data_IF_405467261271
#
_entry.id   IF_405467261271
#
_cell.length_a   1.000
_cell.length_b   1.000
_cell.length_c   1.000
_cell.angle_alpha   90.00
_cell.angle_beta   90.00
_cell.angle_gamma   90.00
#
_symmetry.space_group_name_H-M   'P 1'
#
loop_
_entity.id
_entity.type
_entity.pdbx_description
1 polymer ?
#
# COMPACT_ATOMS: atom_id res chain seq x y z
N UNK A 1 11.21 -70.63 7.76
CA UNK A 1 10.98 -69.21 7.76
C UNK A 1 9.96 -68.54 8.33
N UNK A 2 10.33 -68.29 9.78
CA UNK A 2 9.31 -67.49 10.64
C UNK A 2 8.78 -66.34 10.03
N UNK A 3 7.57 -66.07 9.50
CA UNK A 3 7.19 -64.52 9.18
C UNK A 3 6.85 -63.99 10.38
N UNK A 4 7.09 -62.88 10.85
CA UNK A 4 7.11 -61.89 11.96
C UNK A 4 6.23 -61.11 11.59
N UNK A 5 4.76 -61.26 11.88
CA UNK A 5 4.06 -60.71 11.68
C UNK A 5 3.76 -58.97 12.53
N UNK A 6 4.40 -57.88 11.74
CA UNK A 6 4.36 -56.60 12.46
C UNK A 6 2.89 -56.44 12.75
N UNK A 7 2.87 -55.85 14.13
CA UNK A 7 1.53 -55.30 14.89
C UNK A 7 1.19 -54.18 14.21
N UNK A 8 -0.04 -53.44 13.85
CA UNK A 8 -0.37 -51.92 13.68
C UNK A 8 0.42 -50.99 14.50
N UNK A 9 1.23 -50.23 14.24
CA UNK A 9 1.40 -49.12 15.23
C UNK A 9 0.33 -48.06 15.47
N UNK A 10 -0.42 -48.04 16.36
CA UNK A 10 -0.78 -46.93 16.85
C UNK A 10 -0.33 -45.48 16.80
N UNK A 11 -1.14 -44.47 16.21
CA UNK A 11 -0.44 -43.24 16.42
C UNK A 11 0.11 -42.92 17.89
N UNK A 12 -0.87 -43.16 18.83
CA UNK A 12 -0.23 -43.11 20.07
C UNK A 12 1.24 -43.97 20.44
N UNK A 13 1.39 -45.45 20.37
CA UNK A 13 2.88 -45.49 20.08
C UNK A 13 4.18 -44.98 19.47
N UNK A 14 3.77 -44.39 18.42
CA UNK A 14 4.79 -43.85 17.79
C UNK A 14 5.27 -42.53 18.28
N UNK A 15 3.85 -42.02 18.81
CA UNK A 15 4.49 -40.16 19.79
C UNK A 15 5.32 -41.12 20.66
N UNK A 16 4.54 -41.91 21.53
CA UNK A 16 5.53 -42.31 22.77
C UNK A 16 7.00 -42.72 22.52
N UNK A 17 7.17 -43.58 21.48
CA UNK A 17 8.28 -44.02 21.21
C UNK A 17 9.20 -42.66 20.81
N UNK A 18 8.94 -41.67 20.52
CA UNK A 18 9.48 -40.21 19.99
C UNK A 18 9.91 -39.66 21.12
N UNK A 19 8.80 -40.16 22.46
CA UNK A 19 9.89 -39.06 23.83
C UNK A 19 10.90 -39.68 24.22
N UNK A 20 12.05 -38.21 23.87
CA UNK A 20 13.45 -38.79 23.71
C UNK A 20 13.65 -38.61 25.52
N UNK A 21 13.12 -38.50 26.32
CA UNK A 21 13.24 -37.54 27.62
C UNK A 21 12.38 -39.07 28.61
N UNK A 22 13.65 -39.54 29.61
CA UNK A 22 13.75 -40.46 30.53
C UNK A 22 12.51 -39.98 30.81
N UNK A 23 11.09 -40.57 31.38
CA UNK A 23 9.85 -39.87 32.69
C UNK A 23 10.09 -40.43 33.58
N UNK A 24 10.73 -38.86 34.75
CA UNK A 24 10.85 -39.17 36.23
C UNK A 24 9.93 -39.84 36.81
N UNK A 25 9.77 -40.21 37.56
CA UNK A 25 8.76 -41.35 38.45
C UNK A 25 7.82 -40.15 39.16
N UNK A 26 6.72 -40.13 39.48
CA UNK A 26 5.77 -39.54 39.99
C UNK A 26 5.48 -38.59 40.95
N UNK A 27 6.34 -39.13 42.22
CA UNK A 27 6.40 -39.26 43.86
C UNK A 27 7.29 -37.78 43.46
N UNK A 28 8.76 -37.58 42.49
CA UNK A 28 9.53 -37.06 42.49
C UNK A 28 8.94 -35.67 42.00
N UNK A 29 7.79 -35.41 41.54
CA UNK A 29 7.06 -34.13 40.66
C UNK A 29 6.22 -33.74 41.12
N UNK A 30 6.20 -32.54 42.11
CA UNK A 30 5.55 -31.73 42.86
C UNK A 30 4.94 -30.67 41.72
N UNK A 31 3.44 -30.13 41.37
CA UNK A 31 3.20 -29.79 40.43
C UNK A 31 2.64 -28.74 41.21
N UNK A 32 3.30 -27.71 40.83
CA UNK A 32 3.39 -26.26 40.91
C UNK A 32 2.14 -25.31 40.17
N UNK A 33 1.16 -24.72 40.43
CA UNK A 33 0.11 -24.51 40.37
C UNK A 33 0.53 -23.42 39.42
N UNK A 34 1.34 -22.40 39.94
CA UNK A 34 1.80 -21.16 38.89
C UNK A 34 2.95 -21.57 37.56
N UNK A 35 3.48 -22.87 37.56
CA UNK A 35 3.87 -23.26 36.67
C UNK A 35 2.92 -23.59 35.61
N UNK A 36 2.28 -24.22 35.65
CA UNK A 36 0.35 -24.21 34.92
C UNK A 36 0.29 -22.96 34.54
N UNK A 37 -0.07 -22.19 34.76
CA UNK A 37 -0.81 -20.48 34.39
C UNK A 37 0.60 -20.18 33.34
N UNK A 38 1.95 -20.18 33.64
CA UNK A 38 3.34 -19.29 33.11
C UNK A 38 3.04 -20.17 31.68
N UNK A 39 3.05 -21.60 31.57
CA UNK A 39 3.48 -22.34 30.54
C UNK A 39 2.11 -22.36 29.53
N UNK A 40 0.54 -22.08 30.34
CA UNK A 40 -0.02 -21.37 29.11
C UNK A 40 0.25 -20.29 28.55
N UNK A 41 0.17 -19.39 29.31
CA UNK A 41 0.52 -17.94 28.80
C UNK A 41 1.67 -18.14 28.13
N UNK A 42 2.84 -18.31 27.81
CA UNK A 42 3.76 -18.83 27.05
C UNK A 42 3.48 -19.32 26.02
N UNK A 43 2.31 -20.24 25.85
CA UNK A 43 2.07 -21.14 24.91
C UNK A 43 1.09 -20.46 24.37
N UNK A 44 0.17 -19.70 24.71
CA UNK A 44 -0.73 -18.64 23.86
C UNK A 44 0.16 -17.34 23.51
N UNK A 45 1.12 -16.70 23.74
CA UNK A 45 2.12 -15.66 23.12
C UNK A 45 2.65 -16.39 22.16
N UNK A 46 3.12 -17.69 22.30
CA UNK A 46 3.70 -18.33 20.71
C UNK A 46 2.72 -18.44 20.15
N UNK A 47 1.44 -19.00 20.40
CA UNK A 47 0.79 -19.06 19.20
C UNK A 47 -0.01 -18.23 18.37
N UNK A 48 0.07 -16.82 19.03
CA UNK A 48 -0.33 -15.03 18.63
C UNK A 48 0.38 -14.83 17.60
N UNK A 49 1.79 -15.14 18.05
CA UNK A 49 3.24 -14.53 17.00
C UNK A 49 2.98 -15.59 15.99
N UNK A 50 3.35 -16.77 15.70
CA UNK A 50 2.99 -17.70 14.61
C UNK A 50 1.94 -17.17 13.61
N UNK A 51 0.92 -17.18 14.27
CA UNK A 51 -0.95 -16.76 14.10
C UNK A 51 -0.58 -14.93 12.91
N UNK A 52 0.17 -14.06 13.30
CA UNK A 52 0.49 -13.07 13.12
C UNK A 52 1.40 -13.09 11.96
N UNK A 53 2.27 -13.88 11.84
CA UNK A 53 3.44 -14.15 10.95
C UNK A 53 2.75 -14.71 9.61
N UNK A 54 1.89 -15.95 10.21
CA UNK A 54 0.99 -16.78 8.98
C UNK A 54 0.68 -15.88 8.35
N UNK A 55 -0.59 -14.70 8.72
CA UNK A 55 -0.93 -13.84 8.21
C UNK A 55 -0.42 -13.00 7.07
N UNK A 56 1.05 -12.44 7.88
CA UNK A 56 1.67 -11.83 7.50
C UNK A 56 2.31 -12.47 6.20
N UNK A 57 2.79 -13.78 5.92
CA UNK A 57 3.22 -14.69 5.02
C UNK A 57 2.02 -14.39 3.83
N UNK A 58 0.98 -14.51 3.82
CA UNK A 58 0.06 -14.73 2.94
C UNK A 58 -0.14 -13.56 2.10
N UNK A 59 0.29 -12.33 2.79
CA UNK A 59 0.26 -10.95 2.04
C UNK A 59 1.33 -11.34 0.71
N UNK A 60 0.74 -11.54 -0.10
CA UNK A 60 1.77 -11.47 -1.93
C UNK A 60 2.59 -9.83 -1.64
N UNK A 61 3.65 -9.68 -2.11
CA UNK A 61 4.26 -8.75 -2.49
C UNK A 61 5.02 -8.27 -4.36
N UNK A 62 4.42 -7.02 -4.60
CA UNK A 62 4.44 -6.88 -5.89
C UNK A 62 6.26 -6.50 -5.96
N UNK A 63 6.90 -7.50 -7.39
CA UNK A 63 7.84 -7.07 -7.49
C UNK A 63 8.12 -6.13 -8.91
N UNK A 64 8.67 -5.20 -8.64
CA UNK A 64 9.03 -4.71 -10.45
C UNK A 64 10.38 -4.65 -10.67
N UNK A 65 10.30 -5.62 -11.80
CA UNK A 65 11.70 -5.84 -12.79
C UNK A 65 11.26 -4.56 -13.83
N UNK A 66 12.46 -3.89 -14.16
CA UNK A 66 12.81 -2.92 -14.74
C UNK A 66 13.62 -3.35 -15.96
N UNK A 67 13.10 -3.37 -17.50
CA UNK A 67 13.88 -4.09 -18.45
C UNK A 67 13.79 -2.82 -19.64
N UNK A 68 14.54 -2.88 -21.02
CA UNK A 68 14.26 -2.24 -22.13
C UNK A 68 13.26 -2.65 -22.94
N UNK A 69 12.04 -1.84 -23.52
CA UNK A 69 11.68 -2.12 -24.13
C UNK A 69 11.98 -2.48 -25.70
N UNK A 70 11.68 -3.24 -25.94
CA UNK A 70 12.71 -3.83 -27.81
C UNK A 70 11.39 -3.58 -28.90
N UNK A 71 9.66 -3.35 -28.02
CA UNK A 71 9.35 -3.43 -29.12
C UNK A 71 8.79 -1.72 -29.45
N UNK A 72 9.52 -1.76 -31.17
CA UNK A 72 9.17 -0.47 -31.18
C UNK A 72 7.88 -0.37 -32.45
N UNK A 73 7.23 -1.10 -32.54
CA UNK A 73 6.16 -1.22 -34.30
C UNK A 73 5.05 -1.20 -33.49
N UNK A 74 4.47 -1.39 -32.24
CA UNK A 74 2.89 -1.16 -31.64
C UNK A 74 2.50 -0.24 -32.08
N UNK A 75 1.06 -0.38 -31.81
CA UNK A 75 0.64 0.77 -31.80
C UNK A 75 0.10 1.42 -30.35
N UNK A 76 -0.12 2.37 -29.84
CA UNK A 76 -0.23 3.23 -28.84
C UNK A 76 -1.66 3.53 -28.96
N UNK A 77 -2.95 2.85 -28.02
CA UNK A 77 -3.69 3.93 -27.79
C UNK A 77 -4.12 4.74 -27.22
N UNK A 78 -4.78 6.17 -27.48
CA UNK A 78 -4.80 7.02 -26.36
C UNK A 78 -6.39 7.10 -26.36
N UNK A 79 -6.04 7.34 -24.99
CA UNK A 79 -8.28 7.43 -24.98
C UNK A 79 -8.02 9.14 -24.52
N UNK A 80 -8.44 10.35 -24.20
CA UNK A 80 -8.77 11.21 -23.88
C UNK A 80 -10.09 11.34 -23.88
N UNK A 81 -11.13 12.09 -22.73
CA UNK A 81 -11.84 13.06 -22.75
C UNK A 81 -11.47 14.64 -22.11
N UNK A 82 -12.04 15.62 -22.97
CA UNK A 82 -11.65 16.69 -22.29
C UNK A 82 -12.43 17.63 -23.22
N UNK A 83 -13.07 18.81 -21.69
CA UNK A 83 -13.90 19.47 -22.09
C UNK A 83 -13.50 21.07 -21.99
N UNK A 84 -13.45 21.81 -23.00
CA UNK A 84 -12.89 23.10 -23.07
C UNK A 84 -14.19 24.54 -23.09
N UNK A 85 -13.90 25.59 -22.57
CA UNK A 85 -14.81 26.23 -22.71
C UNK A 85 -14.62 26.83 -23.87
N UNK A 86 -14.90 26.86 -25.22
CA UNK A 86 -14.81 26.77 -26.24
C UNK A 86 -15.78 26.30 -26.94
N UNK A 87 -16.45 26.81 -28.12
CA UNK A 87 -17.80 26.06 -28.91
C UNK A 87 -17.14 25.60 -29.96
N UNK A 88 -17.46 24.07 -30.00
CA UNK A 88 -17.04 23.04 -30.93
C UNK A 88 -16.97 23.62 -32.08
N UNK A 89 -17.65 24.53 -32.80
CA UNK A 89 -17.43 25.03 -34.37
C UNK A 89 -15.66 25.99 -34.49
N UNK A 90 -15.57 26.32 -33.28
CA UNK A 90 -14.60 27.37 -33.03
C UNK A 90 -13.04 26.53 -32.79
N UNK A 91 -13.10 25.60 -32.25
CA UNK A 91 -11.78 24.45 -32.27
C UNK A 91 -12.17 23.65 -32.59
N UNK A 92 -10.90 23.62 -32.90
CA UNK A 92 -10.76 21.55 -34.21
C UNK A 92 -9.36 20.75 -33.56
N UNK A 93 -9.64 19.79 -33.48
CA UNK A 93 -8.33 19.22 -32.85
C UNK A 93 -7.46 18.16 -33.95
N UNK A 94 -6.49 18.69 -33.63
CA UNK A 94 -5.07 17.57 -34.92
C UNK A 94 -4.56 16.88 -34.24
N UNK A 95 -3.51 15.74 -34.62
CA UNK A 95 -2.71 14.72 -34.16
C UNK A 95 -1.82 14.45 -35.14
N UNK A 96 -0.83 15.26 -35.06
CA UNK A 96 0.78 15.53 -35.49
C UNK A 96 1.65 14.58 -34.84
N UNK A 97 2.81 13.98 -35.97
CA UNK A 97 3.57 13.26 -35.42
C UNK A 97 4.65 14.16 -35.20
N UNK A 98 5.82 13.37 -35.44
CA UNK A 98 7.62 14.17 -34.86
C UNK A 98 7.78 14.92 -36.38
N UNK A 99 7.24 14.53 -37.90
CA UNK A 99 7.02 14.93 -39.27
C UNK A 99 6.12 16.16 -39.26
N UNK A 100 5.68 16.28 -38.32
CA UNK A 100 4.20 17.63 -38.12
C UNK A 100 3.28 17.34 -39.45
N UNK A 101 3.03 15.83 -39.64
CA UNK A 101 1.70 15.51 -40.32
C UNK A 101 0.97 14.82 -39.73
N UNK A 102 0.00 14.86 -40.58
CA UNK A 102 -1.33 13.86 -40.10
C UNK A 102 -0.81 12.13 -40.28
N UNK A 103 -0.57 11.40 -39.12
CA UNK A 103 -0.91 10.21 -39.50
C UNK A 103 -2.16 9.80 -40.35
N UNK A 104 -1.71 8.88 -41.74
CA UNK A 104 -2.52 8.67 -42.60
C UNK A 104 -3.66 7.71 -41.34
N UNK A 105 -3.19 6.69 -40.24
CA UNK A 105 -4.16 5.98 -39.47
C UNK A 105 -4.36 7.02 -37.76
N UNK A 106 -4.03 7.95 -37.64
CA UNK A 106 -4.56 8.63 -36.76
C UNK A 106 -6.04 8.89 -36.58
N UNK A 107 -6.33 8.40 -35.47
CA UNK A 107 -8.09 8.11 -35.26
C UNK A 107 -8.43 9.46 -35.19
N UNK A 108 -9.54 9.99 -35.56
CA UNK A 108 -10.25 10.93 -34.93
C UNK A 108 -11.04 11.32 -34.29
N UNK A 109 -10.89 12.29 -33.55
CA UNK A 109 -11.39 12.44 -32.50
C UNK A 109 -12.76 13.20 -32.78
N UNK A 110 -14.11 12.50 -31.70
CA UNK A 110 -15.19 12.60 -31.79
C UNK A 110 -15.85 14.42 -31.13
N UNK A 111 -16.26 15.44 -31.19
CA UNK A 111 -16.24 16.47 -31.08
C UNK A 111 -17.60 16.69 -30.92
N UNK A 112 -17.97 17.13 -29.65
CA UNK A 112 -19.78 17.23 -28.88
C UNK A 112 -19.62 18.31 -28.15
N UNK A 113 -20.75 18.85 -28.31
CA UNK A 113 -20.88 20.19 -27.94
C UNK A 113 -21.59 19.81 -26.60
N UNK A 114 -21.13 20.46 -25.54
CA UNK A 114 -21.35 20.11 -24.07
C UNK A 114 -21.20 21.34 -23.37
N UNK A 115 -21.95 21.13 -22.02
CA UNK A 115 -21.21 22.21 -20.85
C UNK A 115 -20.29 22.10 -20.70
N UNK A 116 -19.70 23.38 -20.04
CA UNK A 116 -18.62 23.35 -18.97
C UNK A 116 -19.18 23.58 -17.62
N UNK A 117 -20.25 23.34 -17.13
CA UNK A 117 -20.84 23.15 -15.72
C UNK A 117 -20.94 22.11 -15.24
N UNK A 118 -20.51 21.48 -14.41
CA UNK A 118 -20.90 19.97 -13.82
C UNK A 118 -21.83 20.13 -13.43
N UNK A 119 -22.90 18.80 -13.41
CA UNK A 119 -24.25 18.60 -12.34
C UNK A 119 -23.52 18.23 -10.66
N UNK A 120 -24.37 18.49 -9.47
CA UNK A 120 -24.14 18.53 -8.42
C UNK A 120 -23.81 16.80 -8.25
N UNK A 121 -23.78 16.11 -8.58
CA UNK A 121 -23.57 14.95 -9.13
C UNK A 121 -22.25 14.43 -9.55
N UNK A 122 -21.75 14.73 -10.80
CA UNK A 122 -20.34 15.29 -10.82
C UNK A 122 -19.90 15.74 -10.79
N UNK A 123 -19.78 17.10 -10.28
CA UNK A 123 -18.77 17.86 -9.21
C UNK A 123 -18.39 16.41 -8.13
N UNK A 124 -18.99 16.19 -7.35
CA UNK A 124 -19.03 15.48 -6.77
C UNK A 124 -17.46 14.18 -6.31
N UNK A 125 -18.08 13.37 -7.69
CA UNK A 125 -17.04 12.54 -8.37
C UNK A 125 -15.67 13.38 -8.94
N UNK A 126 -16.03 14.63 -9.93
CA UNK A 126 -15.04 14.96 -9.91
C UNK A 126 -13.66 15.56 -8.72
N UNK A 127 -14.47 15.93 -7.76
CA UNK A 127 -14.00 16.72 -6.98
C UNK A 127 -13.24 15.49 -6.21
N UNK A 128 -13.88 14.05 -6.31
CA UNK A 128 -13.25 13.24 -4.76
C UNK A 128 -11.85 12.48 -5.93
N UNK A 129 -12.30 12.94 -7.43
CA UNK A 129 -10.72 12.62 -8.68
C UNK A 129 -9.92 13.53 -7.82
N UNK A 130 -10.13 14.67 -8.17
CA UNK A 130 -9.16 15.83 -7.92
C UNK A 130 -8.62 15.89 -6.79
N UNK A 131 -9.28 15.35 -5.75
CA UNK A 131 -8.58 15.39 -4.57
C UNK A 131 -7.67 14.02 -4.21
N UNK A 132 -7.95 13.45 -4.61
CA UNK A 132 -6.92 11.82 -4.59
C UNK A 132 -5.92 11.90 -5.36
N UNK A 133 -6.34 12.61 -6.52
CA UNK A 133 -4.73 13.10 -7.39
C UNK A 133 -3.76 13.67 -6.65
N UNK A 134 -4.47 15.09 -6.47
CA UNK A 134 -3.65 15.99 -5.41
C UNK A 134 -3.30 15.05 -4.15
N UNK A 135 -3.54 13.76 -3.96
CA UNK A 135 -2.69 13.81 -2.67
C UNK A 135 -1.75 12.83 -3.19
N UNK A 136 -1.69 11.75 -4.12
CA UNK A 136 -1.15 10.82 -4.42
C UNK A 136 0.03 11.71 -5.22
N UNK A 137 -0.09 12.99 -5.72
CA UNK A 137 0.97 13.58 -6.25
C UNK A 137 1.80 14.28 -5.11
N UNK A 138 1.74 14.72 -4.37
CA UNK A 138 2.40 15.14 -3.11
C UNK A 138 3.25 14.33 -1.71
N UNK A 139 1.95 13.66 -1.38
CA UNK A 139 2.61 13.03 -0.13
C UNK A 139 3.27 11.54 -0.38
N UNK A 140 3.06 10.42 -1.92
CA UNK A 140 3.26 9.40 -1.54
C UNK A 140 3.75 8.91 -3.08
N UNK A 141 5.28 8.95 -3.25
CA UNK A 141 5.50 8.30 -4.44
C UNK A 141 5.53 6.72 -4.01
N UNK A 142 5.59 6.09 -3.14
CA UNK A 142 5.50 4.24 -2.65
C UNK A 142 3.65 4.06 -2.92
N UNK A 143 2.92 4.95 -2.74
CA UNK A 143 1.24 4.20 -2.41
C UNK A 143 0.92 3.70 -3.71
N UNK A 144 1.41 3.43 -4.80
CA UNK A 144 1.19 2.83 -6.05
C UNK A 144 1.34 1.16 -5.74
N UNK A 145 2.25 0.43 -5.09
CA UNK A 145 2.74 -0.57 -4.47
C UNK A 145 0.89 -1.32 -3.83
N UNK A 146 0.32 -0.61 -3.03
CA UNK A 146 -0.93 -0.46 -2.13
C UNK A 146 -1.97 -0.54 -2.83
N UNK A 147 -1.84 0.73 -3.73
CA UNK A 147 -3.45 0.47 -4.46
C UNK A 147 -3.68 -0.72 -5.84
N UNK A 148 -2.36 -1.37 -6.29
CA UNK A 148 -2.13 -2.62 -7.13
C UNK A 148 -2.79 -3.65 -6.26
N UNK A 149 -2.44 -4.07 -4.88
CA UNK A 149 -2.53 -4.98 -3.76
C UNK A 149 -4.03 -4.77 -3.12
N UNK A 150 -4.62 -3.97 -3.22
CA UNK A 150 -6.18 -3.92 -2.82
C UNK A 150 -7.24 -3.90 -3.71
N UNK A 151 -6.49 -3.92 -5.35
CA UNK A 151 -7.23 -4.50 -6.10
C UNK A 151 -8.62 -2.96 -6.39
N UNK A 152 -7.80 -2.06 -5.97
CA UNK A 152 -8.66 -1.04 -5.91
C UNK A 152 -9.29 -0.34 -7.55
N UNK A 153 -9.58 -0.54 -7.88
CA UNK A 153 -10.74 -0.44 -9.50
C UNK A 153 -10.92 1.17 -9.68
N UNK A 154 -9.98 1.79 -9.86
CA UNK A 154 -9.86 2.91 -10.61
C UNK A 154 -10.84 3.48 -11.90
N UNK A 155 -11.54 2.44 -12.29
CA UNK A 155 -12.07 2.48 -13.64
C UNK A 155 -13.54 2.46 -12.89
N UNK A 156 -14.06 2.50 -12.24
CA UNK A 156 -15.14 2.42 -11.29
C UNK A 156 -15.70 3.92 -11.00
N UNK A 157 -14.73 5.31 -11.15
CA UNK A 157 -14.41 6.62 -11.24
C UNK A 157 -14.97 7.39 -12.09
N UNK A 158 -15.46 6.79 -13.61
CA UNK A 158 -16.18 7.41 -14.73
C UNK A 158 -16.96 8.35 -14.47
N UNK A 159 -16.55 9.84 -15.10
CA UNK A 159 -17.83 10.31 -14.91
C UNK A 159 -19.14 9.57 -15.33
N UNK A 160 -20.14 10.06 -14.37
CA UNK A 160 -21.44 9.09 -15.25
C UNK A 160 -21.98 10.34 -16.42
N UNK A 161 -22.32 9.78 -17.79
CA UNK A 161 -22.79 10.06 -18.88
C UNK A 161 -23.71 11.08 -18.75
N UNK A 162 -23.66 11.97 -19.24
CA UNK A 162 -24.44 13.64 -19.33
C UNK A 162 -25.74 12.93 -19.82
N UNK A 163 -26.56 13.42 -18.95
CA UNK A 163 -28.12 13.01 -19.55
C UNK A 163 -28.08 14.13 -20.48
N UNK A 164 -28.13 13.68 -21.64
CA UNK A 164 -29.15 14.30 -22.29
C UNK A 164 -30.60 15.26 -22.49
N UNK A 165 -30.39 16.22 -22.24
CA UNK A 165 -32.12 16.72 -22.29
C UNK A 165 -32.27 16.62 -23.65
N UNK A 166 -33.09 16.00 -24.21
CA UNK A 166 -33.96 16.33 -25.73
C UNK A 166 -35.08 17.66 -25.84
N UNK A 167 -34.27 18.47 -25.50
CA UNK A 167 -34.87 19.87 -25.94
C UNK A 167 -34.24 20.33 -26.98
N UNK A 168 -34.31 21.09 -28.01
CA UNK A 168 -34.20 21.76 -29.18
C UNK A 168 -32.77 21.39 -30.08
N UNK A 169 -33.26 21.06 -31.04
CA UNK A 169 -32.78 20.94 -32.76
C UNK A 169 -32.44 22.59 -32.68
N UNK A 170 -31.48 22.53 -32.76
CA UNK A 170 -30.66 23.84 -33.53
C UNK A 170 -29.32 23.96 -34.94
N UNK A 171 -29.72 23.98 -35.57
CA UNK A 171 -29.04 24.07 -36.90
C UNK A 171 -28.34 25.35 -36.39
N UNK A 172 -26.60 25.23 -36.40
CA UNK A 172 -25.83 25.84 -36.69
C UNK A 172 -25.44 26.99 -38.40
N UNK A 173 -25.94 27.73 -38.51
CA UNK A 173 -25.64 28.90 -39.52
C UNK A 173 -24.14 29.04 -38.89
N UNK A 174 -22.75 29.15 -39.56
CA UNK A 174 -21.70 29.58 -38.70
C UNK A 174 -22.10 31.21 -39.36
N UNK A 175 -21.81 32.23 -38.10
CA UNK A 175 -21.56 33.50 -38.66
C UNK A 175 -19.92 33.44 -38.91
N UNK A 176 -19.79 33.92 -40.24
CA UNK A 176 -19.15 34.82 -41.32
C UNK A 176 -18.37 36.14 -40.06
N UNK A 177 -17.28 35.82 -39.71
CA UNK A 177 -16.52 36.98 -38.87
C UNK A 177 -17.06 37.23 -37.33
N UNK A 178 -16.61 37.18 -36.10
CA UNK A 178 -16.72 37.57 -35.02
C UNK A 178 -15.86 37.20 -34.21
N UNK A 179 -14.08 37.94 -34.22
CA UNK A 179 -13.40 38.20 -33.25
C UNK A 179 -13.90 37.30 -31.73
N UNK A 180 -14.08 36.30 -31.55
CA UNK A 180 -15.11 35.50 -30.35
C UNK A 180 -13.34 35.41 -29.65
N UNK A 181 -12.65 35.95 -28.29
CA UNK A 181 -11.80 35.87 -27.59
C UNK A 181 -11.64 34.02 -27.09
N UNK A 182 -11.68 33.42 -28.14
CA UNK A 182 -10.91 31.66 -27.57
C UNK A 182 -11.09 31.50 -25.55
N UNK A 183 -11.75 30.63 -25.48
CA UNK A 183 -11.25 30.03 -24.06
C UNK A 183 -10.14 28.86 -23.56
N UNK A 184 -9.28 28.78 -23.56
CA UNK A 184 -9.14 27.50 -23.26
C UNK A 184 -8.70 27.26 -21.90
N UNK A 185 -9.80 27.64 -20.99
CA UNK A 185 -9.80 27.00 -19.78
C UNK A 185 -10.15 25.52 -20.01
N UNK A 186 -10.30 24.52 -19.67
CA UNK A 186 -10.51 23.11 -19.71
C UNK A 186 -10.51 22.42 -18.70
N UNK A 187 -11.29 21.13 -18.81
CA UNK A 187 -10.58 20.11 -17.52
C UNK A 187 -11.15 19.04 -17.96
N UNK A 188 -9.45 17.96 -18.04
CA UNK A 188 -9.64 16.21 -18.49
C UNK A 188 -10.45 15.62 -17.53
N UNK A 189 -11.26 15.34 -18.16
CA UNK A 189 -12.19 14.44 -17.26
C UNK A 189 -11.83 12.80 -17.50
N UNK A 190 -11.36 12.46 -18.31
CA UNK A 190 -10.32 10.80 -18.67
C UNK A 190 -8.92 10.81 -19.58
N UNK A 191 -7.92 10.73 -19.15
CA UNK A 191 -6.70 10.91 -19.97
C UNK A 191 -5.54 9.36 -19.70
N UNK A 192 -5.89 8.43 -20.73
CA UNK A 192 -5.01 6.90 -20.33
C UNK A 192 -4.39 6.85 -21.54
N UNK A 193 -3.59 5.85 -21.98
CA UNK A 193 -3.25 5.03 -22.57
C UNK A 193 -3.09 3.57 -22.84
N UNK A 194 -3.43 2.63 -23.95
CA UNK A 194 -3.67 1.82 -23.81
C UNK A 194 -4.78 0.86 -23.78
N UNK A 195 -5.13 -0.13 -22.98
CA UNK A 195 -5.80 -0.74 -22.43
C UNK A 195 -6.13 -0.77 -20.27
N UNK A 196 -7.69 -0.05 -20.30
CA UNK A 196 -7.68 -0.30 -19.17
C UNK A 196 -7.19 -1.55 -17.77
N UNK A 197 -6.01 -0.81 -17.21
CA UNK A 197 -5.79 -2.32 -15.56
C UNK A 197 -6.72 -1.59 -14.56
N UNK A 198 -6.88 -2.50 -13.67
CA UNK A 198 -6.98 -2.05 -12.57
C UNK A 198 -6.11 -2.06 -11.67
N UNK A 199 -6.12 -0.89 -10.77
CA UNK A 199 -4.97 -0.41 -10.10
C UNK A 199 -4.14 0.54 -10.63
N UNK A 200 -3.92 1.04 -12.06
CA UNK A 200 -3.49 2.09 -12.17
C UNK A 200 -4.35 3.24 -12.28
N UNK A 201 -3.44 4.04 -11.80
CA UNK A 201 -3.94 5.76 -11.03
C UNK A 201 -3.52 6.77 -12.19
N UNK A 202 -3.80 7.24 -12.78
CA UNK A 202 -3.89 8.21 -14.03
C UNK A 202 -3.89 9.70 -13.38
N UNK A 203 -2.71 10.40 -13.78
CA UNK A 203 -2.40 11.67 -12.70
C UNK A 203 -3.05 12.56 -13.26
N UNK A 204 -3.72 12.71 -14.90
CA UNK A 204 -4.00 13.80 -15.31
C UNK A 204 -5.57 14.05 -15.23
N UNK A 205 -6.69 12.95 -14.61
CA UNK A 205 -7.97 12.82 -14.63
C UNK A 205 -8.17 13.69 -13.28
N UNK A 206 -9.12 14.61 -13.55
CA UNK A 206 -9.68 15.39 -12.68
C UNK A 206 -9.01 16.91 -12.49
N UNK A 207 -7.94 17.18 -13.83
CA UNK A 207 -7.79 18.50 -13.72
C UNK A 207 -8.58 19.52 -13.85
N UNK A 208 -8.18 20.48 -13.52
CA UNK A 208 -8.98 21.79 -14.21
C UNK A 208 -8.02 22.75 -14.24
N UNK A 209 -7.74 23.63 -15.65
CA UNK A 209 -7.29 24.77 -15.67
C UNK A 209 -7.89 25.59 -15.90
N UNK A 210 -8.24 27.05 -15.10
CA UNK A 210 -9.41 28.32 -15.48
C UNK A 210 -8.37 28.98 -15.76
N UNK A 211 -8.60 29.62 -16.78
CA UNK A 211 -8.07 31.41 -17.46
C UNK A 211 -8.94 32.51 -17.48
N UNK A 212 -8.58 33.85 -17.17
CA UNK A 212 -9.55 34.52 -17.60
C UNK A 212 -9.00 35.36 -18.96
N UNK A 213 -7.54 34.43 -19.31
CA UNK A 213 -7.36 35.24 -20.52
C UNK A 213 -7.70 34.44 -21.35
N UNK A 214 -7.66 35.04 -22.97
CA UNK A 214 -7.67 33.82 -24.52
C UNK A 214 -6.35 33.31 -24.95
N UNK A 215 -5.80 33.99 -24.73
CA UNK A 215 -4.47 34.02 -25.53
C UNK A 215 -3.15 32.89 -24.49
N UNK A 216 -3.68 32.21 -23.88
CA UNK A 216 -2.99 31.56 -23.13
C UNK A 216 -2.66 29.56 -23.90
N UNK A 217 -1.46 29.37 -24.15
CA UNK A 217 -0.99 28.30 -24.16
C UNK A 217 -0.71 26.87 -23.12
N UNK A 218 -1.57 25.94 -23.04
CA UNK A 218 -1.33 25.33 -22.04
C UNK A 218 -0.50 23.70 -22.83
N UNK A 219 0.53 23.37 -21.99
CA UNK A 219 1.65 22.53 -23.03
C UNK A 219 1.47 21.08 -21.85
N UNK A 220 1.21 19.97 -22.05
CA UNK A 220 1.21 18.87 -21.20
C UNK A 220 2.56 17.92 -21.95
N UNK A 221 3.91 17.94 -21.33
CA UNK A 221 4.41 17.20 -21.78
C UNK A 221 4.67 15.99 -20.74
N UNK A 222 4.14 14.68 -21.43
CA UNK A 222 3.68 13.40 -21.02
C UNK A 222 5.03 12.12 -21.56
N UNK A 223 5.68 11.61 -21.01
CA UNK A 223 6.63 10.51 -20.33
C UNK A 223 5.48 9.22 -20.08
N UNK A 224 5.54 8.34 -21.18
CA UNK A 224 4.92 7.00 -21.04
C UNK A 224 5.74 6.27 -21.47
N UNK A 225 5.31 4.93 -20.61
CA UNK A 225 6.15 3.88 -19.85
C UNK A 225 5.64 2.41 -19.77
N UNK A 226 5.61 1.45 -21.00
CA UNK A 226 5.15 0.30 -20.86
C UNK A 226 5.17 -0.37 -19.83
N UNK A 227 4.14 -0.48 -19.50
CA UNK A 227 3.71 -1.56 -18.32
C UNK A 227 3.15 -3.03 -18.17
N UNK A 228 3.94 -3.98 -17.87
CA UNK A 228 3.26 -5.23 -17.97
C UNK A 228 2.96 -5.60 -16.76
N UNK A 229 1.61 -6.05 -16.28
CA UNK A 229 1.16 -6.76 -15.08
C UNK A 229 1.27 -8.16 -14.98
N UNK A 230 1.84 -9.10 -14.58
CA UNK A 230 1.57 -9.94 -14.39
C UNK A 230 1.59 -10.54 -12.94
N UNK A 231 0.20 -11.17 -12.97
CA UNK A 231 -0.85 -11.67 -11.84
C UNK A 231 -1.12 -12.74 -11.83
N UNK A 232 -1.87 -13.36 -10.74
CA UNK A 232 -2.45 -14.84 -10.88
C UNK A 232 -3.83 -14.90 -11.78
N UNK A 233 -4.38 -13.55 -12.04
CA UNK A 233 -5.36 -13.80 -12.48
C UNK A 233 -5.70 -12.83 -13.87
N UNK A 234 -4.93 -11.90 -14.57
CA UNK A 234 -4.30 -11.00 -15.46
C UNK A 234 -2.69 -10.65 -15.99
N UNK A 235 -2.97 -11.07 -17.06
CA UNK A 235 -1.39 -10.80 -17.82
C UNK A 235 -2.34 -9.70 -18.71
N UNK A 236 -1.86 -8.34 -18.66
CA UNK A 236 -2.26 -7.30 -19.64
C UNK A 236 -1.16 -6.24 -19.42
N UNK A 237 -1.32 -5.68 -20.74
CA UNK A 237 -0.44 -4.78 -21.28
C UNK A 237 -0.87 -3.30 -21.11
N UNK A 238 -0.08 -2.52 -20.40
CA UNK A 238 -0.81 -1.02 -19.66
C UNK A 238 0.45 -0.09 -20.22
N UNK A 239 -0.63 0.79 -19.92
CA UNK A 239 0.90 1.99 -19.86
C UNK A 239 0.81 2.83 -18.69
N UNK A 240 2.35 3.42 -17.73
CA UNK A 240 2.16 4.21 -17.12
C UNK A 240 2.45 5.72 -17.84
N UNK A 241 2.28 6.69 -16.87
CA UNK A 241 2.84 7.55 -17.36
C UNK A 241 3.20 8.98 -16.42
N UNK A 242 3.91 9.68 -16.80
CA UNK A 242 4.60 10.70 -15.82
C UNK A 242 3.96 12.20 -16.87
N UNK A 243 3.75 13.58 -16.27
CA UNK A 243 3.18 15.09 -16.60
C UNK A 243 4.03 15.71 -16.23
N UNK A 244 4.53 16.55 -17.19
CA UNK A 244 4.62 17.75 -16.80
C UNK A 244 4.08 18.51 -17.23
N UNK A 245 3.31 19.59 -16.86
CA UNK A 245 3.16 21.08 -17.23
C UNK A 245 3.07 22.16 -17.55
N UNK A 246 3.29 23.14 -18.60
CA UNK A 246 3.46 24.33 -18.45
C UNK A 246 2.34 25.27 -19.59
N UNK A 247 2.24 26.18 -18.57
CA UNK A 247 1.19 27.05 -18.99
C UNK A 247 2.32 28.85 -19.06
N UNK A 248 1.94 29.50 -20.73
CA UNK A 248 2.31 30.95 -20.69
C UNK A 248 1.05 31.34 -21.45
N UNK A 249 1.10 32.56 -21.24
CA UNK A 249 -0.03 34.14 -22.41
C UNK A 249 1.00 34.09 -23.65
N UNK A 250 0.18 34.40 -24.30
CA UNK A 250 0.88 35.00 -25.55
C UNK A 250 0.42 36.65 -26.07
N UNK A 251 1.91 37.49 -25.30
CA UNK A 251 2.08 38.65 -25.53
C UNK A 251 2.74 39.13 -26.68
N UNK A 252 1.89 39.76 -27.89
CA UNK A 252 2.92 40.28 -29.44
C UNK A 252 4.06 41.04 -28.92
N UNK A 253 3.53 42.04 -27.62
CA UNK A 253 4.32 43.16 -27.49
C UNK A 253 5.29 42.74 -26.48
N UNK A 254 5.47 41.67 -25.98
CA UNK A 254 6.86 41.34 -25.19
C UNK A 254 7.37 40.41 -26.23
N UNK A 255 7.50 40.28 -27.25
CA UNK A 255 8.14 38.63 -28.20
C UNK A 255 7.45 38.09 -28.13
N UNK A 256 6.38 37.75 -27.21
CA UNK A 256 5.23 36.11 -27.04
C UNK A 256 5.12 36.25 -28.26
N UNK A 257 5.08 34.81 -29.22
CA UNK A 257 4.45 34.42 -30.75
C UNK A 257 4.19 33.21 -29.89
N UNK A 258 3.19 32.36 -30.45
CA UNK A 258 2.38 31.59 -30.49
C UNK A 258 1.05 31.49 -31.14
N UNK A 259 0.47 30.17 -30.79
CA UNK A 259 -1.13 30.02 -31.34
C UNK A 259 -1.40 29.45 -29.99
N UNK A 260 -2.91 30.05 -29.33
CA UNK A 260 -3.33 29.48 -28.32
C UNK A 260 -4.03 28.48 -28.35
N UNK A 261 -3.91 27.56 -27.72
CA UNK A 261 -4.23 26.33 -27.15
C UNK A 261 -4.02 25.43 -26.16
N UNK A 262 -4.26 24.19 -26.54
CA UNK A 262 -3.93 23.21 -25.58
C UNK A 262 -3.09 21.66 -26.45
N UNK A 263 -1.84 22.11 -25.85
CA UNK A 263 -1.09 21.16 -26.63
C UNK A 263 -0.84 19.68 -25.68
N UNK A 264 -0.69 18.45 -26.31
CA UNK A 264 -0.87 16.91 -25.76
C UNK A 264 0.72 16.60 -26.60
N UNK A 265 2.18 16.78 -25.65
CA UNK A 265 3.18 15.73 -26.57
C UNK A 265 3.26 14.90 -25.37
N UNK A 266 3.57 13.66 -26.42
CA UNK A 266 3.71 12.26 -25.53
C UNK A 266 5.17 11.97 -26.23
N UNK A 267 6.10 11.09 -25.41
CA UNK A 267 7.34 10.50 -25.76
C UNK A 267 6.98 9.27 -25.06
N UNK A 268 7.46 8.03 -25.70
CA UNK A 268 7.43 6.59 -25.61
C UNK A 268 9.33 6.65 -24.65
N UNK A 269 8.79 6.04 -23.28
CA UNK A 269 10.25 5.71 -22.43
C UNK A 269 11.00 4.62 -23.07
N UNK A 270 12.28 4.77 -23.04
CA UNK A 270 12.90 3.27 -23.47
C UNK A 270 12.46 2.22 -22.55
N UNK A 271 12.42 2.19 -21.37
CA UNK A 271 12.50 1.57 -20.26
C UNK A 271 10.90 0.78 -20.37
N UNK A 272 10.94 -0.69 -20.03
CA UNK A 272 9.41 -1.43 -19.52
C UNK A 272 9.44 -1.89 -17.99
N UNK A 273 8.32 -1.48 -17.73
CA UNK A 273 8.35 -2.00 -16.15
C UNK A 273 7.39 -3.79 -16.04
N UNK A 274 7.77 -4.46 -15.82
CA UNK A 274 7.54 -6.14 -15.35
C UNK A 274 6.79 -5.47 -13.64
N UNK A 275 5.38 -5.57 -13.65
CA UNK A 275 5.00 -6.18 -12.33
C UNK A 275 4.49 -7.40 -12.13
N UNK A 276 5.34 -8.07 -11.37
CA UNK A 276 4.96 -9.32 -10.93
C UNK A 276 4.81 -9.89 -9.52
N UNK A 277 3.41 -10.16 -9.14
CA UNK A 277 3.40 -10.99 -8.15
C UNK A 277 4.14 -12.10 -7.30
N UNK A 278 4.94 -11.91 -6.66
CA UNK A 278 6.08 -13.09 -6.38
C UNK A 278 5.52 -13.42 -4.43
N UNK A 279 5.33 -14.64 -4.69
CA UNK A 279 4.92 -15.24 -3.01
C UNK A 279 6.51 -15.48 -2.24
N UNK A 280 6.82 -15.08 -1.27
CA UNK A 280 7.55 -15.51 -0.31
C UNK A 280 8.04 -17.23 -0.40
N UNK A 281 9.16 -17.58 -0.59
CA UNK A 281 9.51 -19.10 -0.38
C UNK A 281 8.76 -20.01 1.07
N UNK A 282 8.47 -20.92 0.99
CA UNK A 282 7.55 -21.61 2.35
C UNK A 282 9.02 -22.17 3.55
N UNK A 283 9.67 -21.79 2.40
CA UNK A 283 11.39 -22.69 3.97
C UNK A 283 11.24 -21.24 4.61
N UNK A 284 10.98 -19.99 3.95
CA UNK A 284 11.48 -19.03 5.02
C UNK A 284 10.69 -19.12 5.95
N UNK A 285 8.99 -19.34 5.90
CA UNK A 285 8.57 -19.21 7.12
C UNK A 285 8.47 -20.40 7.50
N UNK A 286 9.49 -21.55 8.04
CA UNK A 286 9.63 -22.72 8.41
C UNK A 286 10.76 -22.27 9.20
N UNK A 287 12.20 -21.27 8.67
CA UNK A 287 13.37 -20.75 9.15
C UNK A 287 12.29 -19.65 10.34
N UNK A 288 11.84 -18.69 9.81
CA UNK A 288 11.07 -17.59 11.19
C UNK A 288 9.95 -18.73 11.93
N UNK A 289 9.51 -19.50 11.54
CA UNK A 289 8.65 -20.49 13.09
C UNK A 289 9.46 -20.53 13.76
N UNK A 290 11.03 -21.17 13.36
CA UNK A 290 11.34 -22.08 14.19
C UNK A 290 12.42 -21.20 15.34
N UNK A 291 12.89 -19.87 14.41
CA UNK A 291 13.48 -18.64 15.42
C UNK A 291 12.29 -17.75 16.52
N UNK A 292 10.85 -18.23 15.97
CA UNK A 292 10.05 -17.56 17.29
C UNK A 292 10.24 -18.61 18.07
N UNK A 293 10.03 -20.01 18.20
CA UNK A 293 10.24 -21.35 19.17
C UNK A 293 11.18 -20.72 19.98
N UNK A 294 12.35 -20.67 18.94
CA UNK A 294 13.69 -20.50 19.60
C UNK A 294 14.02 -19.50 20.91
N UNK A 295 13.12 -17.93 20.16
CA UNK A 295 13.08 -17.55 21.00
C UNK A 295 12.74 -17.23 21.97
N UNK A 296 11.09 -17.78 22.14
CA UNK A 296 10.31 -17.43 23.21
C UNK A 296 11.16 -18.40 24.18
N UNK A 297 11.70 -19.50 23.85
CA UNK A 297 12.15 -20.66 24.79
C UNK A 297 13.37 -20.06 25.59
N UNK A 298 14.41 -19.82 24.68
CA UNK A 298 15.82 -18.88 25.21
C UNK A 298 15.18 -17.51 26.32
N UNK A 299 14.51 -16.60 26.16
CA UNK A 299 14.03 -15.46 26.60
C UNK A 299 13.24 -16.05 27.87
N UNK A 300 12.07 -17.32 27.60
CA UNK A 300 11.47 -17.64 28.91
C UNK A 300 12.44 -18.26 30.47
N UNK A 301 13.79 -18.77 29.87
CA UNK A 301 14.84 -19.31 30.53
C UNK A 301 15.80 -18.18 31.00
N UNK A 302 15.97 -17.06 29.93
CA UNK A 302 16.85 -15.78 31.05
C UNK A 302 15.91 -15.25 31.65
N UNK A 303 14.13 -14.94 31.41
CA UNK A 303 13.25 -13.88 32.68
C UNK A 303 12.97 -14.88 34.08
N UNK A 304 13.46 -16.12 34.20
CA UNK A 304 13.11 -16.77 34.93
C UNK A 304 14.45 -17.30 35.44
N UNK A 305 15.79 -16.83 35.11
CA UNK A 305 17.46 -16.79 35.92
C UNK A 305 16.88 -15.42 36.45
N UNK A 306 16.30 -14.37 35.68
CA UNK A 306 16.52 -12.41 36.33
C UNK A 306 15.50 -12.83 37.60
N UNK A 307 14.50 -13.39 37.34
CA UNK A 307 13.29 -13.46 38.50
C UNK A 307 13.91 -14.06 39.82
N UNK A 308 14.83 -15.87 39.46
CA UNK A 308 15.59 -16.00 40.61
C UNK A 308 16.32 -15.35 41.27
N UNK A 309 16.95 -14.57 40.33
CA UNK A 309 18.19 -13.75 41.50
C UNK A 309 17.81 -12.54 41.99
N UNK A 310 16.65 -11.93 40.96
CA UNK A 310 15.82 -11.29 41.89
C UNK A 310 15.02 -11.40 43.26
N UNK A 311 14.67 -12.58 43.40
CA UNK A 311 13.79 -13.28 44.20
C UNK A 311 14.79 -13.65 45.72
N UNK A 312 16.43 -14.07 45.65
CA UNK A 312 17.42 -14.20 46.06
C UNK A 312 18.01 -13.24 46.68
N UNK A 313 17.88 -11.77 45.68
CA UNK A 313 18.68 -10.85 46.49
C UNK A 313 17.74 -9.91 47.59
N UNK A 314 16.36 -9.52 47.05
CA UNK A 314 15.14 -9.42 48.56
C UNK A 314 15.34 -9.96 49.39
N UNK A 315 15.55 -11.57 49.01
CA UNK A 315 15.23 -12.54 50.61
C UNK A 315 16.63 -12.51 51.15
N UNK A 316 17.75 -12.18 50.45
CA UNK A 316 18.90 -12.17 51.44
C UNK A 316 18.62 -10.53 52.20
N UNK A 317 18.50 -9.66 51.00
CA UNK A 317 18.13 -8.50 52.02
C UNK A 317 17.46 -8.27 52.79
N UNK A 318 15.88 -9.23 53.09
CA UNK A 318 14.94 -8.84 54.11
C UNK A 318 15.65 -9.97 55.30
N UNK A 319 16.59 -11.36 55.27
CA UNK A 319 17.11 -11.58 56.10
C UNK A 319 17.96 -10.66 57.05
N UNK A 320 19.06 -9.92 55.95
CA UNK A 320 20.14 -9.14 56.72
C UNK A 320 19.31 -8.12 57.91
N UNK A 321 18.60 -7.25 56.98
CA UNK A 321 17.39 -6.42 57.91
C UNK A 321 17.19 -6.68 58.82
N UNK A 322 16.41 -8.31 58.88
CA UNK A 322 15.98 -9.12 60.17
C UNK A 322 17.07 -9.46 61.27
N UNK A 323 17.74 -9.41 60.71
CA UNK A 323 19.06 -9.75 61.52
C UNK A 323 19.80 -8.50 62.38
N UNK A 324 19.40 -7.37 61.70
CA UNK A 324 20.22 -6.00 62.46
C UNK A 324 19.09 -5.46 63.51
N UNK A 325 18.02 -5.67 63.08
CA UNK A 325 16.70 -5.01 63.92
C UNK A 325 16.74 -6.49 65.52
N UNK A 326 16.74 -7.49 65.18
CA UNK A 326 16.85 -8.15 66.41
C UNK A 326 17.95 -8.13 66.83
N UNK A 327 19.02 -7.76 66.43
CA UNK A 327 20.58 -7.60 67.78
C UNK A 327 20.34 -6.54 67.94
N UNK A 328 19.69 -5.33 67.50
CA UNK A 328 19.58 -3.51 68.23
C UNK A 328 18.52 -3.59 68.98
N UNK A 329 17.13 -4.60 69.14
CA UNK A 329 16.38 -5.03 69.93
C UNK A 329 16.67 -5.71 71.21
N UNK A 330 17.71 -6.95 71.13
CA UNK A 330 18.57 -7.30 72.46
C UNK A 330 19.50 -6.56 72.79
N UNK A 331 20.13 -5.89 72.12
CA UNK A 331 21.02 -4.21 72.87
C UNK A 331 20.41 -3.69 73.99
N UNK A 332 19.10 -3.29 73.15
CA UNK A 332 18.37 -2.19 73.86
C UNK A 332 17.40 -2.96 75.50
N UNK A 333 17.38 -4.20 74.92
CA UNK A 333 16.39 -4.86 76.34
C UNK A 333 17.52 -4.99 76.96
N UNK A 334 19.15 -5.17 77.19
CA UNK A 334 19.90 -5.42 77.88
C UNK A 334 20.05 -3.46 78.68
N UNK A 335 20.35 -2.43 77.62
CA UNK A 335 20.19 -1.05 78.56
C UNK A 335 18.85 -0.54 79.45
N UNK A 336 17.89 -1.71 79.02
CA UNK A 336 17.02 -1.37 80.34
C UNK A 336 16.97 -2.34 81.77
N UNK A 337 17.89 -2.80 81.59
CA UNK A 337 18.41 -3.98 83.15
C UNK A 337 16.76 -4.63 83.47
N UNK A 338 16.20 -5.50 81.93
CA UNK A 338 15.39 -6.36 82.78
C UNK A 338 15.75 -7.72 82.82
N UNK A 339 16.48 -7.97 83.81
CA UNK A 339 17.06 -9.28 83.55
C UNK A 339 15.47 -10.48 83.88
N UNK A 340 15.69 -11.56 83.17
CA UNK A 340 14.52 -12.39 83.59
C UNK A 340 14.76 -13.18 84.60
N UNK A 341 14.05 -12.75 85.86
CA UNK A 341 13.83 -13.35 86.89
C UNK A 341 13.32 -14.63 86.80
N UNK A 342 13.98 -16.23 87.64
CA UNK A 342 13.46 -16.97 87.82
C UNK A 342 12.77 -18.07 87.08
N UNK A 343 12.80 -19.03 86.68
CA UNK A 343 11.99 -20.71 86.19
C UNK A 343 10.60 -20.36 85.99
N UNK A 344 10.42 -21.59 85.26
CA UNK A 344 10.30 -22.89 85.20
C UNK A 344 10.22 -23.77 84.00
N UNK A 345 10.67 -25.28 84.36
CA UNK A 345 10.45 -26.30 82.90
C UNK A 345 9.15 -26.69 82.87
N UNK A 346 9.01 -26.60 81.88
CA UNK A 346 8.35 -27.62 80.94
C UNK A 346 8.06 -27.68 79.72
#
# INVERSE_FOLDING_TARGET
>A
MLRQRRKPITPIELVKDCDAFVKVENDLKEPTTTGGTIAVLTATVVLCLIFIHIVSFRNTLLKYDYSVDWDHESKLKINIDLTVATQCALIGSDVLDVTNRNPLEAGKLDEEDTWFQLSAKQAKVFKKLQLGNEILRKQYHAIHDIVWLTGYNAHNEELPKRSFSLFGSHAHLSPLGIDSAMNFSHRIDHFSFGQPSPGLVQPLNGDLKLSNMSNQIYQYFIEVVPTVVQTRHANVETYQYAVTERSRTINHDSGSHGIPGIFVRYEISPMKITVKEVNRSYWFLLVEIGGIIGGVFATSGMIHSFISIMYESIYKKCEKTHCEINETVVVAKNDIGITPESSVVI
#
